data_IF_243703119698
#
_entry.id   IF_243703119698
#
_cell.length_a   1.000
_cell.length_b   1.000
_cell.length_c   1.000
_cell.angle_alpha   90.00
_cell.angle_beta   90.00
_cell.angle_gamma   90.00
#
_symmetry.space_group_name_H-M   'P 1'
#
loop_
_entity.id
_entity.type
_entity.pdbx_description
1 polymer ?
#
# COMPACT_ATOMS: atom_id res chain seq x y z
N UNK A 1 39.72 23.45 -48.26
CA UNK A 1 39.30 24.34 -46.97
C UNK A 1 38.06 25.06 -47.11
N UNK A 2 37.14 25.13 -46.75
CA UNK A 2 36.57 25.84 -45.95
C UNK A 2 35.20 25.22 -44.80
N UNK A 3 35.25 25.85 -43.25
CA UNK A 3 34.79 25.21 -42.26
C UNK A 3 33.77 25.36 -42.46
N UNK A 4 32.72 24.72 -41.52
CA UNK A 4 31.42 25.25 -41.05
C UNK A 4 31.18 24.77 -39.23
N UNK A 5 31.17 25.64 -39.10
CA UNK A 5 31.26 25.99 -37.11
C UNK A 5 29.68 25.25 -37.16
N UNK A 6 29.32 24.17 -36.71
CA UNK A 6 28.24 24.21 -35.87
C UNK A 6 27.67 25.23 -34.70
N UNK A 7 26.83 25.87 -34.64
CA UNK A 7 25.98 26.73 -33.78
C UNK A 7 25.38 26.19 -32.41
N UNK A 8 25.41 26.90 -31.38
CA UNK A 8 24.49 25.62 -30.00
C UNK A 8 23.38 25.95 -30.39
N UNK A 9 22.82 24.86 -30.00
CA UNK A 9 20.84 24.89 -30.34
C UNK A 9 20.28 25.26 -29.10
N UNK A 10 19.51 26.97 -29.18
CA UNK A 10 18.73 27.30 -28.05
C UNK A 10 17.31 26.87 -27.94
N UNK A 11 17.01 26.06 -26.69
CA UNK A 11 15.41 25.69 -26.74
C UNK A 11 14.52 27.10 -26.65
N UNK A 12 13.36 27.32 -27.31
CA UNK A 12 12.31 28.44 -27.23
C UNK A 12 12.12 28.40 -25.69
N UNK A 13 11.79 30.00 -25.15
CA UNK A 13 10.54 29.71 -23.87
C UNK A 13 9.19 29.04 -23.83
N UNK A 14 8.88 28.16 -22.64
CA UNK A 14 7.34 27.73 -22.55
C UNK A 14 6.52 29.01 -22.52
N UNK A 15 5.20 28.64 -22.66
CA UNK A 15 4.02 30.25 -22.50
C UNK A 15 3.20 29.93 -21.27
N UNK A 16 3.34 31.08 -20.94
CA UNK A 16 2.60 31.47 -19.20
C UNK A 16 1.19 30.76 -19.18
N UNK A 17 1.11 29.55 -18.13
CA UNK A 17 -0.04 29.00 -17.30
C UNK A 17 -1.22 29.67 -17.02
N UNK A 18 -2.30 30.18 -18.26
CA UNK A 18 -3.47 30.62 -17.71
C UNK A 18 -4.40 30.20 -17.12
N UNK A 19 -4.41 30.39 -15.50
CA UNK A 19 -5.54 29.70 -14.75
C UNK A 19 -7.02 29.55 -15.46
N UNK A 20 -7.64 28.72 -16.06
CA UNK A 20 -9.75 28.62 -16.04
C UNK A 20 -10.25 29.17 -14.74
N UNK A 21 -11.32 29.59 -15.26
CA UNK A 21 -12.13 30.23 -14.30
C UNK A 21 -12.91 29.45 -13.35
N UNK A 22 -13.08 29.77 -12.14
CA UNK A 22 -13.88 28.78 -11.28
C UNK A 22 -15.48 28.25 -11.70
N UNK A 23 -15.92 27.26 -12.06
CA UNK A 23 -17.40 27.16 -12.01
C UNK A 23 -18.05 26.18 -12.83
N UNK A 24 -17.27 25.71 -13.39
CA UNK A 24 -17.54 24.31 -14.10
C UNK A 24 -17.83 22.91 -13.53
N UNK A 25 -18.62 22.64 -13.73
CA UNK A 25 -19.10 21.42 -12.88
C UNK A 25 -18.50 19.88 -13.63
N UNK A 26 -17.62 19.37 -13.65
CA UNK A 26 -17.09 17.92 -14.77
C UNK A 26 -18.25 17.54 -15.32
N UNK A 27 -17.71 17.36 -16.37
CA UNK A 27 -18.68 16.17 -17.17
C UNK A 27 -18.62 14.71 -16.87
N UNK A 28 -19.58 13.71 -16.71
CA UNK A 28 -19.67 12.08 -16.63
C UNK A 28 -18.32 11.72 -17.19
N UNK A 29 -17.41 11.34 -17.07
CA UNK A 29 -16.06 10.89 -18.34
C UNK A 29 -15.11 11.13 -18.28
N UNK A 30 -15.29 13.08 -18.12
CA UNK A 30 -13.84 13.51 -18.43
C UNK A 30 -12.40 13.22 -17.49
N UNK A 31 -11.23 12.94 -18.25
CA UNK A 31 -10.17 12.13 -16.93
C UNK A 31 -9.68 13.18 -16.35
N UNK A 32 -9.44 13.29 -14.91
CA UNK A 32 -9.48 14.78 -14.05
C UNK A 32 -8.15 15.34 -14.55
N UNK A 33 -8.26 16.25 -14.19
CA UNK A 33 -6.83 17.04 -14.80
C UNK A 33 -6.20 17.48 -14.04
N UNK A 34 -5.02 18.03 -14.18
CA UNK A 34 -3.59 17.74 -13.64
C UNK A 34 -4.04 17.98 -12.64
N UNK A 35 -4.56 19.35 -12.03
CA UNK A 35 -5.05 20.01 -10.50
C UNK A 35 -6.09 19.39 -9.82
N UNK A 36 -6.89 18.40 -10.08
CA UNK A 36 -7.68 17.56 -9.58
C UNK A 36 -6.88 15.98 -9.21
N UNK A 37 -5.22 15.42 -9.82
CA UNK A 37 -4.57 14.82 -9.27
C UNK A 37 -3.64 15.24 -8.67
N UNK A 38 -3.40 16.47 -8.36
CA UNK A 38 -2.60 17.01 -7.35
C UNK A 38 -3.43 17.37 -5.97
N UNK A 39 -4.47 17.77 -5.99
CA UNK A 39 -5.33 17.87 -5.06
C UNK A 39 -5.43 16.59 -4.00
N UNK A 40 -6.18 15.32 -5.20
CA UNK A 40 -5.68 14.15 -4.43
C UNK A 40 -5.08 13.25 -3.87
N UNK A 41 -3.61 13.80 -4.35
CA UNK A 41 -2.59 13.40 -3.88
C UNK A 41 -2.08 14.12 -2.79
N UNK A 42 -2.32 15.26 -2.57
CA UNK A 42 -2.00 15.97 -1.20
C UNK A 42 -2.89 15.76 -0.21
N UNK A 43 -4.73 15.67 -0.73
CA UNK A 43 -4.95 15.20 0.39
C UNK A 43 -5.08 13.73 1.48
N UNK A 44 -4.63 12.67 0.21
CA UNK A 44 -3.81 11.75 1.07
C UNK A 44 -2.65 11.48 1.75
N UNK A 45 -1.79 12.76 1.05
CA UNK A 45 -0.71 12.59 2.12
C UNK A 45 -0.67 13.10 2.86
N UNK A 46 -1.20 14.46 2.94
CA UNK A 46 -1.90 14.91 4.99
C UNK A 46 -3.04 14.24 5.53
N UNK A 47 -3.23 12.80 5.05
CA UNK A 47 -4.50 12.73 6.29
C UNK A 47 -5.59 13.28 6.21
N UNK A 48 -5.67 13.48 5.20
CA UNK A 48 -7.39 14.56 5.52
C UNK A 48 -8.66 13.68 4.69
N UNK A 49 -9.14 12.98 5.67
CA UNK A 49 -10.57 12.16 4.98
C UNK A 49 -11.44 12.62 4.87
N UNK A 50 -11.94 13.88 5.31
CA UNK A 50 -12.99 14.49 4.76
C UNK A 50 -12.78 15.04 3.41
N UNK A 51 -11.41 15.52 3.14
CA UNK A 51 -11.08 16.25 1.76
C UNK A 51 -11.06 15.33 0.75
N UNK A 52 -10.70 13.82 1.08
CA UNK A 52 -10.76 12.92 0.02
C UNK A 52 -12.51 12.50 -0.37
N UNK A 53 -13.19 12.55 0.97
CA UNK A 53 -14.62 12.76 0.53
C UNK A 53 -15.71 13.35 0.03
N UNK A 54 -14.89 14.86 0.01
CA UNK A 54 -15.19 15.98 -0.62
C UNK A 54 -14.97 15.62 -2.23
N UNK A 55 -13.74 14.80 -2.52
CA UNK A 55 -13.02 14.52 -3.65
C UNK A 55 -14.32 13.49 -4.57
N UNK A 56 -14.22 12.31 -3.84
CA UNK A 56 -14.84 11.28 -3.83
C UNK A 56 -16.65 11.31 -4.27
N UNK A 57 -17.08 12.20 -3.23
CA UNK A 57 -18.46 12.77 -3.50
C UNK A 57 -18.29 13.51 -5.07
N UNK A 58 -17.23 14.20 -5.25
CA UNK A 58 -17.29 14.75 -6.85
C UNK A 58 -16.70 14.03 -8.29
N UNK A 59 -16.83 12.81 -7.85
CA UNK A 59 -16.38 11.45 -8.70
C UNK A 59 -15.18 11.35 -8.89
N UNK A 60 -14.60 11.76 -7.72
CA UNK A 60 -12.98 11.27 -8.17
C UNK A 60 -12.88 9.46 -8.03
N UNK A 61 -12.36 9.10 -9.18
CA UNK A 61 -11.32 7.30 -8.71
C UNK A 61 -11.28 7.10 -7.68
N UNK A 62 -11.89 6.13 -6.78
CA UNK A 62 -11.15 6.16 -5.25
C UNK A 62 -10.00 5.18 -5.56
N UNK A 63 -9.65 4.44 -6.87
CA UNK A 63 -8.78 3.68 -7.38
C UNK A 63 -7.97 4.91 -7.91
N UNK A 64 -7.86 5.98 -7.86
CA UNK A 64 -7.20 6.65 -9.01
C UNK A 64 -5.26 6.64 -8.21
N UNK A 65 -4.68 6.20 -9.52
CA UNK A 65 -3.31 5.89 -8.61
C UNK A 65 -2.22 7.51 -8.26
N UNK A 66 -1.69 7.39 -7.51
CA UNK A 66 -1.34 8.31 -6.94
C UNK A 66 0.51 8.53 -6.84
N UNK A 67 0.93 9.05 -6.81
CA UNK A 67 2.56 9.78 -7.03
C UNK A 67 2.83 9.89 -8.14
N UNK A 68 4.29 10.18 -8.25
CA UNK A 68 4.72 11.10 -9.56
C UNK A 68 5.03 10.18 -10.66
N UNK A 69 4.97 8.28 -10.23
CA UNK A 69 5.20 7.34 -11.63
C UNK A 69 3.95 6.90 -11.11
N UNK A 70 2.74 7.45 -10.94
CA UNK A 70 1.29 6.46 -10.32
C UNK A 70 1.61 4.97 -9.70
N UNK A 71 2.21 4.73 -9.18
CA UNK A 71 2.14 3.23 -8.20
C UNK A 71 1.87 2.88 -7.60
N UNK A 72 1.08 3.64 -6.99
CA UNK A 72 0.05 3.24 -5.77
C UNK A 72 -1.18 3.60 -5.78
N UNK A 73 -2.04 3.28 -4.98
CA UNK A 73 -3.65 3.86 -4.71
C UNK A 73 -3.43 4.44 -3.11
N UNK A 74 -4.62 5.17 -3.33
CA UNK A 74 -4.29 5.87 -1.78
C UNK A 74 -4.82 4.99 -0.71
N UNK A 75 -5.26 3.82 -0.87
CA UNK A 75 -5.49 2.14 0.34
C UNK A 75 -4.55 2.14 0.30
N UNK A 76 -3.44 1.89 -0.69
CA UNK A 76 -2.35 0.89 -0.34
C UNK A 76 -1.37 2.12 0.30
N UNK A 77 -1.49 3.08 0.22
CA UNK A 77 -0.37 4.50 0.72
C UNK A 77 -0.62 4.51 2.16
N UNK A 78 -2.34 4.32 2.49
CA UNK A 78 -2.85 4.38 3.88
C UNK A 78 -2.69 3.30 5.18
N UNK A 79 -2.82 2.38 4.42
CA UNK A 79 -2.54 1.23 5.36
C UNK A 79 -1.20 0.76 5.86
N UNK A 80 0.04 0.95 5.63
CA UNK A 80 1.15 0.73 6.61
C UNK A 80 1.36 2.36 7.25
N UNK A 81 0.56 3.22 7.16
CA UNK A 81 0.40 4.19 8.50
C UNK A 81 -0.37 4.44 9.72
N UNK A 82 -1.54 3.94 9.03
CA UNK A 82 -2.57 3.20 10.18
C UNK A 82 -3.63 4.38 9.75
N UNK A 83 -3.93 5.04 8.84
CA UNK A 83 -4.72 6.15 8.16
C UNK A 83 -6.01 5.43 8.30
N UNK A 84 -6.83 4.95 9.41
CA UNK A 84 -8.00 4.24 9.20
C UNK A 84 -9.05 4.28 8.95
N UNK A 85 -9.23 6.05 9.61
CA UNK A 85 -10.37 7.01 9.05
C UNK A 85 -10.21 6.69 7.82
N UNK A 86 -8.87 7.70 6.40
CA UNK A 86 -8.56 7.15 5.58
C UNK A 86 -9.44 5.92 4.29
N UNK A 87 -8.82 5.14 4.99
CA UNK A 87 -9.27 3.70 4.32
C UNK A 87 -10.60 3.48 4.13
N UNK A 88 -11.52 3.69 5.45
CA UNK A 88 -12.57 3.99 5.55
C UNK A 88 -13.69 4.74 4.52
N UNK A 89 -13.02 5.80 4.30
CA UNK A 89 -13.66 6.74 3.22
C UNK A 89 -13.28 5.66 1.94
N UNK A 90 -12.07 5.80 1.71
CA UNK A 90 -12.18 4.65 0.18
C UNK A 90 -12.65 3.64 -0.47
N UNK A 91 -12.77 2.66 1.04
CA UNK A 91 -13.63 1.22 0.52
C UNK A 91 -14.62 1.97 0.99
N UNK A 92 -15.36 2.67 1.44
CA UNK A 92 -17.07 3.04 1.71
C UNK A 92 -17.30 4.41 0.36
N UNK A 93 -16.73 4.46 -0.31
CA UNK A 93 -16.61 4.86 -1.59
C UNK A 93 -16.66 3.85 -3.20
N UNK A 94 -16.08 2.65 -2.63
CA UNK A 94 -16.01 1.63 -3.73
C UNK A 94 -14.67 1.28 -3.70
N UNK A 95 -13.30 1.77 -2.97
CA UNK A 95 -12.23 1.25 -3.50
C UNK A 95 -11.85 -0.09 -3.28
N UNK A 96 -11.47 -0.47 -3.92
CA UNK A 96 -11.04 -1.92 -4.45
C UNK A 96 -9.78 -2.56 -2.96
N UNK A 97 -10.33 -3.51 -2.18
CA UNK A 97 -9.69 -3.60 -1.33
C UNK A 97 -8.29 -4.19 -0.93
N UNK A 98 -8.11 -5.08 -2.22
CA UNK A 98 -6.88 -5.39 -2.86
C UNK A 98 -6.13 -4.16 -3.54
N UNK A 99 -6.42 -3.03 -3.78
CA UNK A 99 -6.46 -2.23 -4.68
C UNK A 99 -6.23 -2.37 -6.01
N UNK A 100 -6.21 -1.71 -6.91
CA UNK A 100 -5.96 -1.99 -8.62
C UNK A 100 -4.63 -1.94 -8.82
N UNK A 101 -3.75 -3.25 -8.64
CA UNK A 101 -2.70 -3.34 -8.34
C UNK A 101 -1.88 -4.16 -9.53
N UNK A 102 -0.57 -4.17 -10.32
CA UNK A 102 -0.17 -4.90 -10.82
C UNK A 102 0.41 -6.36 -10.35
N UNK A 103 0.34 -7.04 -11.31
CA UNK A 103 0.96 -8.60 -10.82
C UNK A 103 2.01 -8.24 -9.30
N UNK A 104 1.68 -8.74 -8.66
CA UNK A 104 2.97 -8.99 -7.56
C UNK A 104 2.68 -8.23 -6.63
N UNK A 105 2.19 -6.67 -6.56
CA UNK A 105 2.58 -5.81 -5.83
C UNK A 105 2.10 -5.88 -4.09
N UNK A 106 2.49 -5.74 -3.44
CA UNK A 106 1.92 -5.99 -2.14
C UNK A 106 0.79 -5.06 -1.83
N UNK A 107 -0.34 -5.92 -1.24
CA UNK A 107 -2.00 -5.71 -1.33
C UNK A 107 -1.83 -4.51 0.01
N UNK A 108 -2.59 -3.27 0.20
CA UNK A 108 -2.74 -2.75 1.89
C UNK A 108 -2.78 -3.76 2.61
N UNK A 109 -3.86 -5.20 2.58
CA UNK A 109 -3.34 -6.35 3.93
C UNK A 109 -2.19 -6.29 3.78
N UNK A 110 -1.29 -6.81 3.25
CA UNK A 110 0.11 -7.24 3.85
C UNK A 110 1.13 -6.15 4.46
N UNK A 111 0.64 -5.06 3.62
CA UNK A 111 1.26 -3.69 4.48
C UNK A 111 0.33 -3.35 5.71
N UNK A 112 -0.48 -3.67 5.96
CA UNK A 112 -1.44 -3.37 7.60
C UNK A 112 -0.86 -4.50 8.03
N UNK A 113 -0.45 -5.95 7.33
CA UNK A 113 -0.32 -6.90 8.85
C UNK A 113 1.25 -7.02 8.92
N UNK A 114 1.98 -6.39 8.08
CA UNK A 114 3.35 -6.19 8.77
C UNK A 114 3.93 -5.26 9.41
N UNK A 115 2.21 -4.67 10.07
CA UNK A 115 2.69 -3.65 10.72
C UNK A 115 2.15 -3.89 11.92
N UNK A 116 1.27 -4.82 11.77
CA UNK A 116 0.34 -5.23 13.18
C UNK A 116 -0.48 -4.50 13.52
N UNK A 117 -0.82 -3.64 12.84
CA UNK A 117 -2.43 -2.80 12.72
C UNK A 117 -3.53 -3.30 12.33
N UNK A 118 -4.00 -4.27 13.23
CA UNK A 118 -5.18 -4.79 14.06
C UNK A 118 -6.29 -4.17 13.32
N UNK A 119 -6.67 -2.77 13.88
CA UNK A 119 -7.90 -2.32 13.07
C UNK A 119 -8.02 -1.88 11.38
N UNK A 120 -6.96 -1.74 11.04
CA UNK A 120 -6.50 -2.11 9.45
C UNK A 120 -6.52 -3.01 9.14
N UNK A 121 -5.93 -4.15 9.34
CA UNK A 121 -6.67 -5.22 9.11
C UNK A 121 -8.28 -5.98 8.98
N UNK A 122 -8.80 -5.60 10.12
CA UNK A 122 -10.03 -6.39 9.86
C UNK A 122 -10.60 -5.40 9.08
N UNK A 123 -10.21 -3.87 9.29
CA UNK A 123 -11.45 -2.88 8.05
C UNK A 123 -11.16 -4.09 6.33
N UNK A 124 -9.72 -4.10 6.65
CA UNK A 124 -9.52 -4.70 4.83
C UNK A 124 -10.49 -5.68 4.41
N UNK A 125 -10.22 -7.14 5.99
CA UNK A 125 -10.99 -8.31 5.60
C UNK A 125 -12.37 -8.26 5.70
N UNK A 126 -12.96 -7.58 6.38
CA UNK A 126 -14.57 -6.87 6.51
C UNK A 126 -15.11 -6.40 5.16
N UNK A 127 -13.88 -5.89 4.42
CA UNK A 127 -14.58 -5.55 2.86
C UNK A 127 -14.52 -6.34 1.83
N UNK A 128 -13.34 -7.37 2.12
CA UNK A 128 -13.36 -8.70 0.92
C UNK A 128 -11.74 -8.64 1.13
N UNK A 129 -11.14 -8.04 1.38
CA UNK A 129 -9.63 -8.11 0.91
C UNK A 129 -9.61 -9.54 1.01
N UNK A 130 -8.20 -10.24 0.38
CA UNK A 130 -7.81 -11.44 0.28
C UNK A 130 -6.71 -11.71 1.06
N UNK A 131 -6.92 -12.82 2.34
CA UNK A 131 -6.19 -13.55 3.36
C UNK A 131 -4.69 -14.27 2.32
N UNK A 132 -4.99 -14.37 1.25
CA UNK A 132 -4.21 -15.23 1.05
C UNK A 132 -3.63 -14.70 -0.86
N UNK A 133 -3.59 -13.05 -0.96
CA UNK A 133 -2.69 -12.43 -1.69
C UNK A 133 -1.08 -12.66 -1.75
N UNK A 134 -0.49 -12.99 -2.95
CA UNK A 134 0.57 -13.09 -2.56
C UNK A 134 1.54 -12.18 -3.54
N UNK A 135 2.20 -11.28 -3.21
CA UNK A 135 3.03 -10.43 -3.38
C UNK A 135 4.97 -11.00 -3.64
N UNK A 136 4.77 -10.73 -5.14
CA UNK A 136 6.53 -10.98 -5.43
C UNK A 136 7.56 -10.05 -6.14
N UNK A 137 8.95 -10.54 -5.22
CA UNK A 137 10.05 -9.60 -5.54
C UNK A 137 10.22 -9.25 -7.12
N UNK A 138 10.01 -9.82 -8.38
CA UNK A 138 9.73 -9.35 -9.39
C UNK A 138 9.04 -8.10 -9.36
N UNK A 139 7.65 -7.76 -8.94
CA UNK A 139 6.83 -6.42 -8.95
C UNK A 139 7.75 -5.24 -8.84
N UNK A 140 8.88 -5.30 -7.58
CA UNK A 140 9.86 -4.58 -7.40
C UNK A 140 10.41 -3.74 -7.99
N UNK A 141 10.51 -3.63 -9.92
CA UNK A 141 10.61 -3.10 -10.81
C UNK A 141 10.16 -2.13 -10.88
N UNK A 142 8.76 -1.88 -10.83
CA UNK A 142 7.90 -0.79 -11.75
C UNK A 142 7.45 0.16 -10.80
N UNK A 143 8.08 -0.01 -9.48
CA UNK A 143 7.43 0.95 -7.84
C UNK A 143 8.72 0.64 -7.06
N UNK A 144 8.89 1.98 -6.14
CA UNK A 144 9.31 2.03 -5.02
C UNK A 144 8.54 1.02 -3.83
N UNK A 145 9.23 -0.41 -3.89
CA UNK A 145 8.40 -1.52 -3.20
C UNK A 145 8.74 -0.91 -1.77
N UNK A 146 8.21 -2.00 -0.83
CA UNK A 146 8.12 -1.70 0.67
C UNK A 146 9.49 -1.93 0.87
N UNK A 147 9.59 -1.30 2.25
CA UNK A 147 11.26 -1.31 2.80
C UNK A 147 12.11 -2.65 2.61
N UNK A 148 13.07 -1.98 2.45
CA UNK A 148 14.11 -3.53 2.73
C UNK A 148 14.29 -4.29 3.80
N UNK A 149 13.95 -5.26 3.32
CA UNK A 149 13.89 -6.74 4.38
C UNK A 149 12.05 -7.05 4.71
N UNK A 150 11.51 -7.02 4.21
CA UNK A 150 9.85 -7.36 3.46
C UNK A 150 10.03 -8.53 2.97
N UNK A 151 9.37 -9.90 3.49
CA UNK A 151 9.11 -10.79 2.77
C UNK A 151 8.22 -11.17 1.25
N UNK A 152 8.96 -11.81 0.52
CA UNK A 152 8.11 -11.72 -0.66
C UNK A 152 6.69 -12.64 0.23
N UNK A 153 5.81 -12.50 -0.13
CA UNK A 153 4.49 -13.81 0.30
C UNK A 153 3.15 -12.90 0.63
N UNK A 154 2.42 -13.30 1.64
CA UNK A 154 1.33 -13.93 2.07
C UNK A 154 1.01 -12.54 3.02
N UNK A 155 -0.11 -12.14 3.29
CA UNK A 155 -0.13 -11.15 4.77
C UNK A 155 -0.36 -12.06 5.94
N UNK A 156 -0.28 -13.33 5.99
CA UNK A 156 0.41 -13.95 6.51
C UNK A 156 1.76 -14.35 6.79
N UNK A 157 2.01 -14.59 6.10
CA UNK A 157 4.02 -14.79 6.38
C UNK A 157 4.11 -12.84 6.32
N UNK A 158 3.85 -12.06 6.25
CA UNK A 158 4.13 -10.36 6.40
C UNK A 158 3.50 -10.41 8.49
N UNK A 159 3.01 -10.94 8.63
CA UNK A 159 2.67 -10.83 9.89
C UNK A 159 3.29 -11.82 10.85
N UNK A 160 3.55 -13.22 10.73
CA UNK A 160 4.46 -14.00 10.95
C UNK A 160 5.76 -13.44 10.99
N UNK A 161 6.53 -12.75 10.23
CA UNK A 161 7.59 -12.02 10.03
C UNK A 161 7.64 -10.78 11.35
N UNK A 162 6.93 -10.47 11.32
CA UNK A 162 6.72 -8.95 12.54
C UNK A 162 6.20 -9.96 13.79
N UNK A 163 6.58 -11.03 13.55
CA UNK A 163 6.27 -11.38 15.04
C UNK A 163 4.49 -10.69 15.75
N UNK A 164 3.37 -10.35 14.87
CA UNK A 164 2.45 -10.49 15.38
C UNK A 164 1.20 -11.34 16.03
N UNK A 165 1.61 -11.50 16.47
CA UNK A 165 0.54 -12.75 17.16
C UNK A 165 -0.88 -12.62 16.60
N UNK A 166 -1.32 -11.41 16.98
CA UNK A 166 -3.14 -11.23 16.82
C UNK A 166 -2.98 -11.29 15.46
N UNK A 167 -2.66 -10.53 14.64
CA UNK A 167 -2.22 -10.50 13.17
C UNK A 167 -2.61 -12.06 12.44
N UNK A 168 -1.14 -12.68 12.76
CA UNK A 168 -1.38 -13.99 12.38
C UNK A 168 -2.69 -14.80 12.94
N UNK A 169 -3.07 -14.60 14.08
CA UNK A 169 -4.74 -15.41 14.27
C UNK A 169 -5.38 -15.06 13.46
N UNK A 170 -5.79 -13.54 13.35
CA UNK A 170 -6.53 -12.73 12.73
C UNK A 170 -6.99 -13.43 11.23
N UNK A 171 -5.53 -13.45 10.53
CA UNK A 171 -5.32 -13.61 9.18
C UNK A 171 -6.23 -15.33 8.85
N UNK A 172 -5.41 -16.71 9.85
CA UNK A 172 -5.90 -17.62 9.97
C UNK A 172 -7.64 -18.14 10.28
N UNK A 173 -8.16 -17.07 11.18
CA UNK A 173 -9.73 -17.20 10.93
C UNK A 173 -10.23 -16.49 10.09
N UNK A 174 -9.48 -15.78 8.87
CA UNK A 174 -9.98 -15.41 7.51
C UNK A 174 -9.83 -16.47 6.54
N UNK A 175 -8.97 -17.68 7.01
CA UNK A 175 -8.86 -18.65 6.31
C UNK A 175 -7.56 -18.57 4.95
N UNK A 176 -6.33 -17.64 5.59
CA UNK A 176 -5.15 -17.64 5.36
C UNK A 176 -4.71 -19.06 5.80
N UNK A 177 -3.79 -19.81 5.06
CA UNK A 177 -3.17 -20.76 4.83
C UNK A 177 -1.61 -20.83 5.24
N UNK A 178 -1.13 -21.58 6.71
CA UNK A 178 0.52 -21.18 6.35
C UNK A 178 1.03 -22.48 5.29
N UNK A 179 2.09 -21.86 4.88
CA UNK A 179 2.83 -22.39 4.33
C UNK A 179 4.37 -22.52 4.86
N UNK A 180 5.13 -23.18 3.77
CA UNK A 180 6.42 -23.00 4.33
C UNK A 180 7.26 -22.13 4.67
N UNK A 181 6.56 -21.29 3.67
CA UNK A 181 7.06 -19.84 3.31
C UNK A 181 7.50 -18.94 4.70
N UNK A 182 5.81 -19.17 5.00
CA UNK A 182 5.62 -18.38 6.18
C UNK A 182 6.30 -18.83 7.43
N UNK A 183 6.23 -20.28 7.41
CA UNK A 183 7.09 -20.77 8.65
C UNK A 183 8.36 -20.46 8.66
N UNK A 184 9.20 -19.96 7.62
CA UNK A 184 10.28 -19.38 7.53
C UNK A 184 10.57 -18.11 7.59
N UNK A 185 9.38 -17.17 7.19
CA UNK A 185 9.50 -15.72 7.80
C UNK A 185 9.32 -15.89 9.10
N UNK A 186 8.55 -16.58 9.73
CA UNK A 186 8.28 -16.60 11.18
C UNK A 186 9.82 -16.43 11.82
N UNK A 187 10.15 -17.47 11.02
CA UNK A 187 12.25 -17.62 12.22
C UNK A 187 13.03 -17.01 11.54
N UNK A 188 13.04 -16.20 10.14
CA UNK A 188 13.86 -14.91 9.94
C UNK A 188 13.70 -13.43 11.00
N UNK A 189 12.41 -13.85 10.90
CA UNK A 189 11.90 -12.77 11.78
C UNK A 189 12.26 -12.77 13.25
N UNK A 190 12.46 -14.03 13.91
CA UNK A 190 12.79 -14.40 15.29
C UNK A 190 14.42 -13.66 15.64
N UNK A 191 14.98 -14.14 14.12
CA UNK A 191 16.26 -14.06 14.26
C UNK A 191 17.10 -12.38 13.98
N UNK A 192 16.53 -11.71 13.28
CA UNK A 192 16.17 -10.53 13.51
C UNK A 192 17.39 -9.66 14.66
N UNK A 193 18.19 -8.34 14.83
CA UNK A 193 18.92 -7.64 15.52
C UNK A 193 17.28 -6.94 16.06
N UNK A 194 16.87 -6.59 17.08
CA UNK A 194 16.17 -5.45 17.61
C UNK A 194 16.31 -4.11 16.95
N UNK A 195 15.08 -2.98 16.75
CA UNK A 195 15.58 -1.83 15.96
C UNK A 195 15.84 -1.22 16.79
N UNK A 196 17.26 -0.60 16.48
CA UNK A 196 17.56 0.54 17.49
C UNK A 196 16.44 1.95 17.49
N UNK A 197 15.26 1.76 17.23
CA UNK A 197 14.18 3.14 17.38
C UNK A 197 12.90 2.24 18.31
N UNK A 198 12.77 2.50 19.31
CA UNK A 198 11.42 2.01 19.90
C UNK A 198 10.55 2.08 19.58
N UNK A 199 10.35 3.00 18.63
CA UNK A 199 9.32 2.91 18.13
C UNK A 199 8.34 2.03 17.23
N UNK A 200 9.36 0.96 16.42
CA UNK A 200 9.22 0.24 14.97
C UNK A 200 8.81 -1.16 16.63
N UNK A 201 7.22 -1.41 16.47
CA UNK A 201 7.05 -2.31 17.17
C UNK A 201 7.87 -3.83 16.75
N UNK A 202 8.27 -5.04 17.13
CA UNK A 202 9.00 -6.15 17.07
C UNK A 202 8.16 -7.27 17.94
N UNK A 203 7.68 -8.28 17.59
CA UNK A 203 7.70 -9.39 18.28
C UNK A 203 8.50 -9.85 19.47
N UNK A 204 8.19 -10.29 20.34
CA UNK A 204 8.90 -10.52 21.65
C UNK A 204 9.04 -12.27 21.36
N UNK A 205 10.52 -12.57 21.69
CA UNK A 205 10.57 -13.99 21.63
C UNK A 205 9.67 -14.92 22.30
N UNK A 206 8.66 -14.68 22.92
CA UNK A 206 7.54 -15.35 23.06
C UNK A 206 6.65 -15.79 22.19
N UNK A 207 6.21 -13.97 21.80
CA UNK A 207 5.12 -13.90 20.25
C UNK A 207 5.65 -15.08 19.09
N UNK A 208 7.27 -15.09 18.89
CA UNK A 208 7.46 -15.49 17.69
C UNK A 208 7.34 -16.76 18.06
N UNK A 209 7.99 -17.40 19.35
CA UNK A 209 7.34 -19.00 19.86
C UNK A 209 5.95 -19.42 19.23
N UNK A 210 5.10 -18.45 19.91
CA UNK A 210 3.45 -18.98 20.07
C UNK A 210 3.26 -19.02 18.65
N UNK A 211 3.98 -17.94 17.67
CA UNK A 211 3.41 -17.94 16.22
C UNK A 211 3.99 -19.03 15.28
N UNK A 212 5.24 -19.71 15.75
CA UNK A 212 5.59 -21.24 15.39
C UNK A 212 4.92 -22.23 15.78
N UNK A 213 4.62 -22.24 16.93
CA UNK A 213 3.37 -23.09 17.36
C UNK A 213 2.43 -23.32 16.71
N UNK A 214 1.67 -22.44 16.64
CA UNK A 214 0.56 -21.80 15.94
C UNK A 214 0.41 -22.43 14.56
N UNK A 215 1.67 -21.98 13.42
CA UNK A 215 1.70 -22.62 12.06
C UNK A 215 1.95 -23.64 12.11
N UNK A 216 2.52 -24.29 13.12
CA UNK A 216 2.88 -25.92 13.12
C UNK A 216 1.52 -27.06 13.37
N UNK A 217 0.88 -26.22 14.62
CA UNK A 217 -0.52 -26.64 14.34
C UNK A 217 -1.72 -26.79 13.25
N UNK A 218 -1.64 -25.45 12.73
CA UNK A 218 -2.45 -25.29 11.79
C UNK A 218 -2.15 -25.85 10.39
N UNK A 219 -1.10 -26.54 9.94
CA UNK A 219 -0.34 -27.69 8.84
C UNK A 219 -1.00 -28.53 8.25
N UNK A 220 -0.89 -28.95 7.19
CA UNK A 220 -1.95 -29.81 6.43
C UNK A 220 -1.45 -31.26 7.09
N UNK A 221 -2.79 -32.04 6.82
CA UNK A 221 -2.92 -33.55 7.20
C UNK A 221 -2.50 -33.88 5.43
#
# INVERSE_FOLDING_TARGET
MKNSRTAPHVDPPEPPHTRPPAGASPSPGARPSAHDRTAWDLAVRNNRPDAVAELLDAGADPDAAMGEHRETTALRYAAPRGMTAMAQRLLAAGAQPDGRLDEGQATPLMLASAQGDLDMMRLLLDRGASPRSVASRRARIIAPGPPAGMPDGTPLASAAHGGHLEAVRLLLEHGARPDPETREAAVRGARKPRPRDPGIRRGTPEEYRAIQELLEREGPA
#
